data_IF_714724894622
#
_entry.id   IF_714724894622
#
_cell.length_a   1.000
_cell.length_b   1.000
_cell.length_c   1.000
_cell.angle_alpha   90.00
_cell.angle_beta   90.00
_cell.angle_gamma   90.00
#
_symmetry.space_group_name_H-M   'P 1'
#
loop_
_entity.id
_entity.type
_entity.pdbx_description
1 polymer ?
#
# COMPACT_ATOMS: atom_id res chain seq x y z
N UNK A 1 -8.40 4.25 11.88
CA UNK A 1 -9.25 3.27 10.43
C UNK A 1 -8.13 2.03 10.78
N UNK A 2 -8.46 0.97 11.41
CA UNK A 2 -7.42 0.02 11.12
C UNK A 2 -6.06 0.04 10.24
N UNK A 3 -6.18 -0.13 9.25
CA UNK A 3 -5.45 0.42 7.96
C UNK A 3 -4.14 1.03 7.93
N UNK A 4 -4.37 2.38 8.61
CA UNK A 4 -3.73 3.33 8.91
C UNK A 4 -2.82 3.29 10.36
N UNK A 5 -3.33 2.25 11.25
CA UNK A 5 -3.04 1.69 12.37
C UNK A 5 -1.95 0.64 12.30
N UNK A 6 -2.11 -0.47 11.42
CA UNK A 6 -1.40 -1.27 10.79
C UNK A 6 -0.39 -0.83 10.62
N UNK A 7 -0.33 0.32 9.38
CA UNK A 7 0.80 0.52 8.73
C UNK A 7 1.67 1.26 9.55
N UNK A 8 1.32 2.18 10.71
CA UNK A 8 1.96 3.36 11.45
C UNK A 8 2.41 1.91 12.35
N UNK A 9 1.85 0.83 12.31
CA UNK A 9 2.69 -0.28 13.89
C UNK A 9 3.22 -0.95 13.18
N UNK A 10 3.64 -1.29 11.93
CA UNK A 10 5.02 -1.30 11.05
C UNK A 10 6.08 -0.58 11.03
N UNK A 11 6.22 0.50 11.03
CA UNK A 11 7.36 1.53 11.62
C UNK A 11 8.32 0.54 12.69
N UNK A 12 7.56 -0.37 13.58
CA UNK A 12 8.23 -0.72 14.95
C UNK A 12 9.34 -1.97 14.67
N UNK A 13 9.01 -2.71 13.43
CA UNK A 13 9.08 -4.11 13.15
C UNK A 13 10.66 -4.33 12.95
N UNK A 14 11.06 -2.70 12.41
CA UNK A 14 12.33 -2.78 11.34
C UNK A 14 12.34 -2.74 9.83
N UNK A 15 13.75 -3.69 9.40
CA UNK A 15 13.33 -4.51 7.64
C UNK A 15 12.80 -4.99 7.48
N UNK A 16 11.53 -4.65 6.24
CA UNK A 16 10.86 -5.76 5.63
C UNK A 16 11.03 -5.28 4.21
N UNK A 17 10.67 -6.36 3.53
CA UNK A 17 10.23 -6.63 1.94
C UNK A 17 9.03 -5.96 1.86
N UNK A 18 9.07 -4.80 1.09
CA UNK A 18 7.61 -4.45 0.63
C UNK A 18 7.46 -4.89 -0.49
N UNK A 19 6.33 -5.33 -1.65
CA UNK A 19 6.06 -6.22 -3.14
C UNK A 19 4.78 -5.15 -3.57
N UNK A 20 5.12 -4.50 -4.40
CA UNK A 20 3.79 -3.41 -4.85
C UNK A 20 3.78 -4.17 -5.95
N UNK A 21 2.72 -4.10 -7.42
CA UNK A 21 2.88 -4.48 -8.44
C UNK A 21 1.54 -4.42 -8.89
N UNK A 22 1.67 -3.91 -10.51
CA UNK A 22 0.21 -4.29 -11.15
C UNK A 22 0.41 -5.67 -12.01
N UNK A 23 -0.24 -5.92 -13.22
CA UNK A 23 -0.32 -6.86 -14.11
C UNK A 23 0.61 -7.05 -14.96
N UNK A 24 1.79 -6.13 -15.02
CA UNK A 24 2.65 -5.79 -16.06
C UNK A 24 3.96 -6.03 -15.46
N UNK A 25 4.52 -5.16 -14.23
CA UNK A 25 5.39 -4.55 -13.48
C UNK A 25 5.36 -5.17 -11.95
N UNK A 26 6.13 -5.71 -11.56
CA UNK A 26 6.31 -6.43 -9.97
C UNK A 26 7.74 -5.21 -9.59
N UNK A 27 7.16 -4.50 -8.73
CA UNK A 27 8.77 -4.00 -7.46
C UNK A 27 8.83 -4.43 -6.56
N UNK A 28 9.87 -4.75 -5.56
CA UNK A 28 10.24 -5.45 -4.62
C UNK A 28 11.46 -4.65 -4.03
N UNK A 29 11.13 -3.72 -2.55
CA UNK A 29 12.15 -2.74 -2.43
C UNK A 29 12.24 -3.23 -0.78
N UNK A 30 13.45 -3.39 -0.26
CA UNK A 30 14.07 -3.30 1.11
C UNK A 30 13.58 -2.52 2.03
N UNK A 31 13.25 -2.35 2.54
CA UNK A 31 13.41 -1.17 4.06
C UNK A 31 12.36 -1.04 5.12
N UNK A 32 12.23 0.14 6.33
CA UNK A 32 11.43 0.13 6.75
C UNK A 32 10.55 1.00 7.00
N UNK A 33 9.53 0.90 7.48
CA UNK A 33 8.60 2.15 7.90
C UNK A 33 8.51 3.46 8.75
N UNK A 34 9.72 3.83 8.11
CA UNK A 34 9.60 4.83 9.03
C UNK A 34 9.32 6.15 7.98
N UNK A 35 9.19 7.44 8.38
CA UNK A 35 8.85 9.04 8.22
C UNK A 35 7.51 8.61 7.41
N UNK A 36 6.43 7.85 8.21
CA UNK A 36 5.31 8.00 7.80
C UNK A 36 4.94 9.43 8.26
N UNK A 37 3.50 9.91 6.86
CA UNK A 37 2.46 10.62 7.08
C UNK A 37 1.42 10.02 6.57
N UNK A 38 0.22 9.62 7.61
CA UNK A 38 -0.47 8.51 6.90
C UNK A 38 -1.83 9.59 7.21
N UNK A 39 -1.99 10.86 7.43
CA UNK A 39 -2.95 11.96 7.71
C UNK A 39 -3.48 12.83 6.02
N UNK A 40 -3.88 13.05 5.89
CA UNK A 40 -4.47 13.90 4.75
C UNK A 40 -5.36 12.65 3.51
N UNK A 41 -5.13 13.46 2.31
CA UNK A 41 -5.45 13.09 1.12
C UNK A 41 -5.02 11.71 0.41
N UNK A 42 -3.69 11.55 0.65
CA UNK A 42 -2.77 10.66 0.38
C UNK A 42 -1.75 10.27 1.79
N UNK A 43 -1.93 8.99 2.11
CA UNK A 43 -0.79 8.61 2.67
C UNK A 43 0.56 8.56 2.08
N UNK A 44 1.96 8.82 2.98
CA UNK A 44 2.90 8.72 2.42
C UNK A 44 4.05 7.95 3.49
N UNK A 45 5.01 7.03 2.92
CA UNK A 45 6.07 6.66 3.66
C UNK A 45 7.40 7.02 2.74
N UNK A 46 8.14 8.24 3.49
CA UNK A 46 8.88 9.10 2.85
C UNK A 46 10.44 8.54 2.84
N UNK A 47 11.14 7.72 2.60
CA UNK A 47 12.39 7.21 2.23
C UNK A 47 13.29 7.07 0.98
N UNK A 48 13.69 8.25 0.46
CA UNK A 48 14.03 8.65 -0.79
C UNK A 48 15.93 7.26 -0.81
N UNK A 49 15.53 6.45 -1.96
CA UNK A 49 16.41 5.61 -1.60
C UNK A 49 16.16 3.93 -1.03
N UNK A 50 15.34 4.03 -0.03
CA UNK A 50 15.06 2.98 0.21
C UNK A 50 13.48 3.06 -0.06
N UNK A 51 12.29 2.45 1.14
CA UNK A 51 11.13 2.51 1.22
C UNK A 51 10.42 3.28 1.01
N UNK A 52 10.01 4.00 -0.02
CA UNK A 52 9.41 5.07 -0.60
C UNK A 52 7.77 4.92 -0.99
N UNK A 53 6.83 5.04 -0.68
CA UNK A 53 5.36 4.52 -0.81
C UNK A 53 4.47 6.16 -0.99
N UNK A 54 3.39 6.13 -1.69
CA UNK A 54 2.57 6.99 -2.00
C UNK A 54 1.08 5.81 -1.59
N UNK A 55 0.46 6.26 -1.18
CA UNK A 55 -0.44 5.38 -0.67
C UNK A 55 -2.43 6.05 -0.42
N UNK A 56 -2.98 5.46 -1.74
CA UNK A 56 -4.33 5.81 -1.82
C UNK A 56 -4.98 5.65 -0.40
N UNK A 57 -4.91 5.56 0.99
CA UNK A 57 -5.86 5.17 1.89
C UNK A 57 -7.21 4.42 1.57
N UNK A 58 -7.81 5.64 0.49
CA UNK A 58 -9.35 5.40 0.81
C UNK A 58 -9.82 3.96 0.04
N UNK A 59 -8.85 3.60 -1.29
CA UNK A 59 -8.57 2.29 -1.83
C UNK A 59 -8.71 0.59 -0.73
N UNK A 60 -8.34 0.81 0.21
CA UNK A 60 -7.77 -0.21 0.89
C UNK A 60 -9.00 -0.65 2.02
N UNK A 61 -8.94 -1.80 1.46
CA UNK A 61 -10.39 -2.60 2.16
C UNK A 61 -10.16 -3.90 3.03
N UNK A 62 -8.73 -4.55 2.69
CA UNK A 62 -8.95 -5.46 3.78
C UNK A 62 -7.22 -6.06 3.96
N UNK A 63 -6.79 -6.82 5.01
CA UNK A 63 -5.42 -7.03 5.34
C UNK A 63 -5.26 -8.41 5.50
N UNK A 64 -4.12 -8.95 5.59
CA UNK A 64 -4.22 -10.62 6.03
C UNK A 64 -2.85 -10.97 6.24
N UNK A 65 -2.86 -11.86 7.71
CA UNK A 65 -1.59 -12.16 7.69
C UNK A 65 -1.37 -13.74 7.55
N UNK A 66 -0.36 -14.15 6.57
CA UNK A 66 -0.17 -15.41 5.98
C UNK A 66 1.21 -15.84 6.59
N UNK A 67 1.39 -16.98 7.20
CA UNK A 67 2.39 -17.82 7.43
C UNK A 67 2.55 -18.78 6.10
N UNK A 68 3.12 -19.08 5.43
CA UNK A 68 3.53 -20.33 4.89
C UNK A 68 4.51 -20.93 4.62
N UNK A 69 4.62 -22.35 4.66
CA UNK A 69 6.17 -23.12 4.24
C UNK A 69 6.50 -23.49 2.98
N UNK A 70 7.70 -22.66 2.63
CA UNK A 70 8.14 -22.85 1.25
C UNK A 70 9.37 -23.84 0.96
N UNK A 71 10.28 -24.11 -0.29
CA UNK A 71 11.23 -24.46 -0.23
C UNK A 71 12.45 -23.82 -0.03
N UNK A 72 12.45 -23.04 0.67
CA UNK A 72 13.05 -21.67 1.32
C UNK A 72 12.79 -21.61 2.52
N UNK A 73 12.82 -22.25 3.71
CA UNK A 73 11.60 -22.17 4.60
C UNK A 73 10.20 -21.02 4.75
N UNK A 74 9.90 -21.01 6.31
CA UNK A 74 8.76 -20.10 6.45
C UNK A 74 9.05 -18.75 5.80
N UNK A 75 8.18 -18.46 5.76
CA UNK A 75 7.33 -16.98 4.96
C UNK A 75 6.58 -16.15 5.93
N UNK A 76 6.02 -15.22 6.30
CA UNK A 76 5.55 -14.47 7.05
C UNK A 76 5.32 -13.19 6.45
N UNK A 77 3.96 -12.91 6.00
CA UNK A 77 4.04 -11.53 5.06
C UNK A 77 2.53 -10.59 6.02
N UNK A 78 2.10 -9.52 5.68
CA UNK A 78 1.08 -9.03 5.82
C UNK A 78 1.00 -8.09 4.61
N UNK A 79 -0.31 -8.90 4.20
CA UNK A 79 -0.99 -8.49 2.44
C UNK A 79 -2.47 -7.76 2.54
N UNK A 80 -1.96 -6.57 2.05
CA UNK A 80 -3.50 -5.55 1.90
C UNK A 80 -3.75 -5.50 0.57
N UNK A 81 -5.14 -5.67 0.56
CA UNK A 81 -5.91 -5.40 -1.02
C UNK A 81 -7.27 -4.58 -0.45
N UNK A 82 -7.59 -4.27 -2.46
CA UNK A 82 -8.65 -3.24 -2.51
C UNK A 82 -9.90 -3.93 -2.12
N UNK A 83 -10.84 -2.60 -2.98
CA UNK A 83 -12.51 -3.30 -2.76
C UNK A 83 -12.85 -4.25 -4.07
N UNK A 84 -11.84 -4.33 -4.88
CA UNK A 84 -12.50 -5.22 -6.01
C UNK A 84 -11.32 -6.69 -5.75
N UNK A 85 -10.87 -6.70 -4.55
CA UNK A 85 -9.78 -8.02 -4.02
C UNK A 85 -8.56 -8.09 -4.89
N UNK A 86 -7.43 -6.67 -5.76
CA UNK A 86 -6.26 -6.69 -5.90
C UNK A 86 -6.00 -6.41 -4.64
N UNK A 87 -4.53 -7.55 -5.12
CA UNK A 87 -3.26 -6.90 -4.02
C UNK A 87 -3.06 -5.20 -4.41
N UNK A 88 -2.71 -4.45 -2.78
CA UNK A 88 -1.98 -2.93 -2.94
C UNK A 88 -0.54 -3.50 -2.47
N UNK A 89 -0.02 -4.11 -1.37
CA UNK A 89 0.78 -4.08 -1.27
C UNK A 89 1.12 -5.69 -0.13
N UNK A 90 2.13 -5.75 -0.38
CA UNK A 90 2.36 -7.93 0.47
C UNK A 90 4.09 -6.99 1.29
N UNK A 91 4.01 -7.07 2.50
CA UNK A 91 4.80 -6.91 3.69
C UNK A 91 5.16 -7.98 3.82
N UNK A 92 6.61 -8.55 4.11
CA UNK A 92 7.12 -9.52 4.35
C UNK A 92 8.42 -9.37 5.38
N UNK A 93 8.22 -10.51 6.22
CA UNK A 93 9.76 -10.28 6.78
C UNK A 93 10.76 -10.50 6.21
N UNK A 94 11.83 -10.46 6.57
CA UNK A 94 13.62 -10.44 6.03
C UNK A 94 14.34 -11.33 7.64
N UNK A 95 15.39 -11.70 7.16
CA UNK A 95 16.12 -11.81 8.10
C UNK A 95 16.96 -10.68 9.49
N UNK A 96 16.21 -9.59 9.29
CA UNK A 96 16.71 -8.46 9.71
C UNK A 96 15.12 -7.93 10.57
N UNK A 97 14.01 -8.54 10.16
CA UNK A 97 12.59 -7.95 10.74
C UNK A 97 13.12 -8.55 12.29
N UNK A 98 12.88 -7.31 12.87
CA UNK A 98 12.34 -7.42 14.60
C UNK A 98 11.42 -8.21 14.62
N UNK A 99 11.57 -9.85 14.98
CA UNK A 99 10.01 -10.92 14.89
C UNK A 99 9.83 -10.60 16.70
N UNK A 100 9.94 -10.13 17.12
CA UNK A 100 9.34 -9.88 18.19
C UNK A 100 8.20 -8.77 18.25
N UNK A 101 8.65 -7.82 17.86
CA UNK A 101 7.41 -6.94 17.27
C UNK A 101 6.87 -6.72 16.19
N UNK A 102 6.88 -7.64 15.21
CA UNK A 102 6.51 -8.27 14.09
C UNK A 102 4.81 -9.20 15.02
N UNK A 103 5.81 -9.93 16.51
CA UNK A 103 4.30 -10.74 16.52
C UNK A 103 3.64 -9.80 17.78
N UNK A 104 4.41 -8.59 18.08
CA UNK A 104 3.44 -7.76 18.70
C UNK A 104 2.50 -7.26 17.69
N UNK A 105 2.32 -7.15 16.31
CA UNK A 105 1.82 -5.83 15.56
C UNK A 105 0.97 -7.18 15.04
N UNK A 106 1.19 -8.38 15.08
CA UNK A 106 0.05 -9.49 15.03
C UNK A 106 -0.96 -9.67 15.59
N UNK A 107 -0.15 -9.81 16.85
CA UNK A 107 -1.15 -9.75 18.95
C UNK A 107 -2.10 -8.97 18.74
N UNK A 108 -1.91 -7.41 18.25
CA UNK A 108 -3.16 -6.26 18.26
C UNK A 108 -4.06 -6.26 17.23
N UNK A 109 -3.54 -6.90 15.62
CA UNK A 109 -4.69 -6.70 14.66
C UNK A 109 -5.05 -7.66 13.96
N UNK A 110 -4.64 -8.97 14.83
CA UNK A 110 -5.35 -10.15 13.98
C UNK A 110 -6.29 -10.65 15.01
N UNK A 111 -7.29 -10.29 14.24
CA UNK A 111 -9.03 -10.94 14.22
C UNK A 111 -9.08 -12.29 14.25
N UNK A 112 -10.35 -13.15 15.33
CA UNK A 112 -10.45 -14.66 15.15
C UNK A 112 -11.92 -14.46 14.28
N UNK A 113 -12.76 -13.65 13.73
CA UNK A 113 -13.89 -13.68 12.90
C UNK A 113 -13.07 -13.31 11.51
N UNK A 114 -13.60 -13.99 10.70
CA UNK A 114 -13.27 -13.90 9.04
C UNK A 114 -14.62 -13.46 8.28
N UNK A 115 -15.07 -12.48 8.10
CA UNK A 115 -16.31 -11.83 7.54
C UNK A 115 -16.00 -12.28 5.80
N UNK A 116 -16.97 -12.16 5.16
CA UNK A 116 -16.95 -12.51 3.51
C UNK A 116 -16.86 -10.99 3.05
N UNK A 117 -15.78 -10.80 1.85
CA UNK A 117 -15.35 -9.64 1.65
C UNK A 117 -16.70 -9.39 0.62
N UNK A 118 -16.71 -8.16 0.87
CA UNK A 118 -18.04 -7.09 0.17
C UNK A 118 -16.91 -6.18 -0.43
N UNK A 119 -16.95 -7.13 -2.07
CA UNK A 119 -16.21 -6.38 -2.83
C UNK A 119 -16.97 -6.21 -4.23
N UNK A 120 -16.54 -5.14 -4.80
CA UNK A 120 -17.29 -3.94 -5.44
C UNK A 120 -16.44 -3.88 -6.88
N UNK A 121 -17.47 -3.76 -8.05
CA UNK A 121 -17.04 -3.82 -9.44
C UNK A 121 -16.38 -2.48 -9.31
N UNK A 122 -15.05 -2.59 -10.63
CA UNK A 122 -14.36 -0.97 -10.55
C UNK A 122 -15.43 -0.53 -10.93
N UNK A 123 -15.37 1.34 -10.64
CA UNK A 123 -16.02 2.12 -11.61
C UNK A 123 -15.65 2.33 -12.95
N UNK A 124 -16.73 2.70 -14.03
CA UNK A 124 -16.40 2.76 -15.12
C UNK A 124 -16.04 4.39 -15.72
N UNK A 125 -14.44 4.28 -16.15
CA UNK A 125 -13.90 5.26 -16.03
C UNK A 125 -14.86 6.45 -16.91
N UNK A 126 -14.69 7.51 -16.67
CA UNK A 126 -15.40 8.48 -16.50
C UNK A 126 -14.71 9.37 -18.14
N UNK A 127 -15.28 9.44 -19.05
CA UNK A 127 -14.89 9.95 -20.06
C UNK A 127 -15.14 11.07 -20.63
N UNK A 128 -14.67 12.30 -21.10
CA UNK A 128 -14.95 13.86 -21.50
C UNK A 128 -15.26 13.57 -22.92
N UNK A 129 -15.98 13.18 -23.86
CA UNK A 129 -16.06 13.32 -25.32
C UNK A 129 -15.58 14.75 -26.03
N UNK A 130 -15.44 15.71 -25.08
CA UNK A 130 -15.29 16.96 -25.36
C UNK A 130 -14.37 17.59 -24.77
N UNK A 131 -13.14 17.10 -24.77
CA UNK A 131 -12.05 17.69 -24.21
C UNK A 131 -11.58 18.74 -24.91
N UNK A 132 -11.07 20.52 -24.60
CA UNK A 132 -10.51 21.18 -25.19
C UNK A 132 -9.34 20.71 -25.38
N UNK A 133 -8.38 20.29 -26.32
CA UNK A 133 -7.18 20.37 -26.49
C UNK A 133 -5.99 21.34 -26.18
N UNK A 134 -6.99 22.71 -27.02
CA UNK A 134 -5.98 23.67 -26.61
C UNK A 134 -5.90 24.05 -24.70
N UNK A 135 -7.08 24.01 -23.95
CA UNK A 135 -7.08 23.98 -23.01
C UNK A 135 -6.28 23.22 -21.92
N UNK A 136 -6.69 22.31 -22.11
CA UNK A 136 -5.73 21.07 -21.68
C UNK A 136 -4.03 21.52 -22.08
N UNK A 137 -3.36 21.45 -23.03
CA UNK A 137 -1.97 22.00 -23.07
C UNK A 137 -1.45 23.58 -22.72
N UNK A 138 -2.66 24.29 -22.65
CA UNK A 138 -2.76 25.46 -21.75
C UNK A 138 -2.40 25.58 -20.35
N UNK A 139 -3.20 24.42 -20.06
CA UNK A 139 -3.30 23.80 -17.91
C UNK A 139 -2.17 23.41 -17.52
N UNK A 140 -2.01 22.25 -18.83
CA UNK A 140 -0.93 21.08 -18.42
C UNK A 140 0.65 21.95 -18.65
N UNK A 141 0.67 23.41 -19.29
CA UNK A 141 2.21 24.18 -19.46
C UNK A 141 1.86 25.00 -18.38
N UNK A 142 0.85 25.23 -17.65
CA UNK A 142 0.38 26.43 -16.63
C UNK A 142 1.04 25.45 -15.03
N UNK A 143 1.17 24.31 -15.20
CA UNK A 143 1.64 23.36 -14.07
C UNK A 143 2.83 23.88 -13.44
N UNK A 144 2.74 24.03 -11.98
CA UNK A 144 4.22 24.30 -11.57
C UNK A 144 4.51 23.01 -10.07
N UNK A 145 3.75 22.16 -10.64
CA UNK A 145 4.03 20.56 -9.36
C UNK A 145 3.74 19.36 -9.96
N UNK A 146 4.09 18.65 -10.32
CA UNK A 146 4.08 17.05 -10.93
C UNK A 146 2.46 16.62 -10.22
N UNK A 147 2.59 17.03 -9.32
CA UNK A 147 1.07 16.26 -8.61
C UNK A 147 0.12 17.07 -9.05
N UNK A 148 -0.20 18.34 -9.54
CA UNK A 148 -1.21 18.94 -9.95
C UNK A 148 -1.52 18.00 -11.24
N UNK A 149 -1.19 17.45 -11.63
CA UNK A 149 -1.61 16.47 -12.90
C UNK A 149 -3.05 15.92 -12.30
N UNK A 150 -3.24 15.28 -11.19
CA UNK A 150 -4.28 14.56 -10.78
C UNK A 150 -5.54 15.54 -10.44
N UNK A 151 -5.70 16.91 -10.73
CA UNK A 151 -6.79 17.74 -10.56
C UNK A 151 -7.07 17.85 -11.30
#
# INVERSE_FOLDING_TARGET
>A
GEIREILAALESVGETKCICRNEYAVHEQVGAFTNQHLGGHAGLVLNPRALDLRLFLNQWASAFHISETTSRGERQSIQFFDHQGDALLKVYTTDHTDVAAWGDVLTRFIIADNPTLALKAVDAPAHSDGADAGSVEKEWRAMTDVHQFFS
#
